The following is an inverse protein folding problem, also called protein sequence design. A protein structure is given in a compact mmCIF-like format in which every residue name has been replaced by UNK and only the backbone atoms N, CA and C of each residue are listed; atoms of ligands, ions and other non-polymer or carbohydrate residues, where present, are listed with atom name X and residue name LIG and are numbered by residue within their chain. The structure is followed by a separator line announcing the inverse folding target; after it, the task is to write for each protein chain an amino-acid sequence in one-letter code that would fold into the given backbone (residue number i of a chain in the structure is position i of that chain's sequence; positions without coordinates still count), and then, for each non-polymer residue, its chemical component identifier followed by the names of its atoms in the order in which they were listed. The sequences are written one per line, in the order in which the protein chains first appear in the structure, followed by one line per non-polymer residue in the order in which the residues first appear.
data_IF_897336947563
#
_entry.id   IF_897336947563
#
_cell.length_a   1.000
_cell.length_b   1.000
_cell.length_c   1.000
_cell.angle_alpha   90.00
_cell.angle_beta   90.00
_cell.angle_gamma   90.00
#
_symmetry.space_group_name_H-M   'P 1'
#
loop_
_entity.id
_entity.type
_entity.pdbx_description
1 polymer ?
#
# COMPACT_ATOMS: atom_id res chain seq x y z
N UNK A 1 37.71 -3.49 -17.45
CA UNK A 1 37.25 -4.88 -17.46
C UNK A 1 38.09 -6.03 -18.31
N UNK A 2 38.41 -6.01 -19.27
CA UNK A 2 39.90 -6.43 -19.70
C UNK A 2 41.24 -6.02 -18.80
N UNK A 3 41.05 -4.96 -18.19
CA UNK A 3 42.17 -4.75 -17.90
C UNK A 3 42.19 -5.07 -16.06
N UNK A 4 41.44 -5.19 -15.24
CA UNK A 4 41.39 -6.07 -14.04
C UNK A 4 41.57 -7.63 -13.86
N UNK A 5 41.28 -7.85 -15.01
CA UNK A 5 41.13 -9.67 -15.10
C UNK A 5 42.48 -9.66 -15.68
N UNK A 6 43.26 -9.06 -16.87
CA UNK A 6 44.36 -9.03 -17.19
C UNK A 6 45.72 -8.63 -15.96
N UNK A 7 44.90 -8.17 -15.17
CA UNK A 7 45.85 -7.64 -14.02
C UNK A 7 46.26 -8.81 -12.69
N UNK A 8 45.19 -9.37 -12.83
CA UNK A 8 45.21 -10.84 -11.89
C UNK A 8 45.96 -12.37 -12.56
N UNK A 9 45.97 -12.14 -14.11
CA UNK A 9 46.24 -13.09 -14.82
C UNK A 9 47.79 -13.25 -14.59
N UNK A 10 48.02 -11.64 -14.96
CA UNK A 10 49.40 -11.23 -14.95
C UNK A 10 50.11 -11.17 -13.58
N UNK A 11 49.72 -10.97 -12.44
CA UNK A 11 49.83 -10.82 -10.94
C UNK A 11 50.03 -12.71 -10.18
N UNK A 12 49.24 -13.14 -11.23
CA UNK A 12 49.21 -14.71 -10.70
C UNK A 12 50.77 -15.27 -11.63
N UNK A 13 51.09 -14.94 -12.89
CA UNK A 13 51.95 -15.63 -13.10
C UNK A 13 53.28 -15.17 -13.07
N UNK A 14 53.39 -13.64 -12.42
CA UNK A 14 54.60 -13.39 -11.72
C UNK A 14 55.00 -13.72 -10.60
N UNK A 15 53.21 -13.99 -9.95
CA UNK A 15 53.77 -14.71 -8.40
C UNK A 15 54.75 -16.13 -8.87
N UNK A 16 54.18 -16.85 -9.81
CA UNK A 16 54.81 -18.45 -10.48
C UNK A 16 56.45 -18.05 -10.16
N UNK A 17 56.69 -17.30 -11.34
CA UNK A 17 58.13 -16.98 -11.65
C UNK A 17 59.06 -16.46 -10.49
N UNK A 18 58.54 -15.77 -9.50
CA UNK A 18 58.78 -15.00 -8.62
C UNK A 18 59.40 -16.29 -7.27
N UNK A 19 58.50 -17.19 -6.84
CA UNK A 19 58.67 -18.35 -6.27
C UNK A 19 60.10 -19.74 -6.93
N UNK A 20 59.78 -19.78 -8.22
CA UNK A 20 61.09 -20.41 -8.59
C UNK A 20 62.53 -19.57 -7.94
N UNK A 21 62.44 -17.90 -8.24
CA UNK A 21 64.07 -17.25 -8.29
C UNK A 21 64.54 -17.38 -6.78
N UNK A 22 63.56 -17.85 -6.24
CA UNK A 22 64.14 -17.73 -4.20
C UNK A 22 63.63 -16.40 -3.54
N UNK A 23 62.97 -15.55 -4.12
CA UNK A 23 62.76 -14.17 -3.60
C UNK A 23 61.72 -13.66 -2.21
N UNK A 24 62.05 -12.91 -1.87
CA UNK A 24 61.81 -12.32 -0.08
C UNK A 24 60.33 -12.99 -0.79
N UNK A 25 60.35 -13.79 1.26
CA UNK A 25 59.20 -14.52 1.64
C UNK A 25 58.23 -13.36 1.85
N UNK A 26 58.42 -12.26 2.60
CA UNK A 26 57.49 -11.19 2.74
C UNK A 26 56.80 -10.27 1.47
N UNK A 27 57.57 -10.53 0.43
CA UNK A 27 57.22 -9.44 -0.58
C UNK A 27 56.08 -10.89 -1.34
N UNK A 28 56.19 -12.74 -1.27
CA UNK A 28 55.17 -13.28 -1.95
C UNK A 28 54.32 -13.50 -1.21
N UNK A 29 54.31 -13.08 0.11
CA UNK A 29 53.02 -13.30 1.18
C UNK A 29 52.25 -12.39 0.85
N UNK A 30 52.81 -11.11 0.66
CA UNK A 30 51.86 -9.68 0.07
C UNK A 30 51.15 -9.78 -0.99
N UNK A 31 52.12 -10.06 -2.36
CA UNK A 31 51.62 -10.52 -3.30
C UNK A 31 50.96 -11.52 -3.79
N UNK A 32 50.39 -12.65 -3.01
CA UNK A 32 49.32 -13.27 -2.68
C UNK A 32 48.35 -12.88 -2.25
N UNK A 33 48.62 -12.06 -1.10
CA UNK A 33 47.53 -11.49 -0.22
C UNK A 33 46.67 -10.53 -1.54
N UNK A 34 47.30 -9.91 -2.42
CA UNK A 34 46.87 -8.86 -3.32
C UNK A 34 45.89 -9.59 -4.42
N UNK A 35 46.72 -10.95 -4.95
CA UNK A 35 46.09 -12.19 -5.99
C UNK A 35 44.71 -12.10 -5.23
N UNK A 36 44.41 -12.68 -3.91
CA UNK A 36 43.45 -13.08 -3.29
C UNK A 36 42.38 -12.18 -3.25
N UNK A 37 42.84 -11.00 -2.82
CA UNK A 37 42.11 -10.28 -3.49
C UNK A 37 41.80 -9.57 -4.43
N UNK A 38 42.39 -9.14 -5.43
CA UNK A 38 41.91 -8.93 -6.74
C UNK A 38 40.96 -10.51 -7.61
N UNK A 39 41.59 -11.32 -7.67
CA UNK A 39 40.19 -12.21 -7.90
C UNK A 39 39.14 -12.47 -7.11
N UNK A 40 38.97 -11.99 -5.86
CA UNK A 40 37.40 -12.16 -5.41
C UNK A 40 37.04 -10.99 -5.68
N UNK A 41 37.69 -9.82 -6.45
CA UNK A 41 37.40 -8.36 -6.69
C UNK A 41 36.39 -8.86 -7.81
N UNK A 42 37.25 -9.53 -8.85
CA UNK A 42 36.72 -9.58 -10.10
C UNK A 42 35.26 -10.38 -9.82
N UNK A 43 35.90 -11.66 -9.57
CA UNK A 43 34.21 -12.66 -8.82
C UNK A 43 33.18 -11.95 -8.53
N UNK A 44 33.22 -11.34 -7.51
CA UNK A 44 32.41 -10.38 -6.86
C UNK A 44 31.48 -9.37 -7.86
N UNK A 45 32.50 -8.92 -8.87
CA UNK A 45 31.98 -7.88 -10.38
C UNK A 45 31.47 -9.06 -11.21
N UNK A 46 32.02 -10.28 -11.49
CA UNK A 46 31.13 -10.87 -12.55
C UNK A 46 29.75 -11.87 -11.87
N UNK A 47 29.56 -11.50 -10.61
CA UNK A 47 28.09 -11.95 -10.05
C UNK A 47 27.20 -10.51 -9.93
N UNK A 48 27.60 -9.64 -9.65
CA UNK A 48 27.19 -8.56 -9.53
C UNK A 48 26.70 -8.13 -11.25
N UNK A 49 27.10 -8.56 -12.04
CA UNK A 49 26.77 -8.03 -13.60
C UNK A 49 26.15 -9.51 -13.96
N UNK A 50 25.96 -10.61 -13.73
CA UNK A 50 24.98 -11.61 -14.02
C UNK A 50 24.17 -11.40 -13.57
N UNK A 51 23.80 -10.73 -12.14
CA UNK A 51 22.33 -10.57 -11.55
C UNK A 51 22.08 -9.01 -11.97
N UNK A 52 22.55 -8.65 -12.54
CA UNK A 52 21.96 -7.46 -13.04
C UNK A 52 21.30 -7.51 -14.16
N UNK A 53 21.48 -8.40 -14.82
CA UNK A 53 21.07 -9.47 -17.01
C UNK A 53 19.76 -9.62 -16.42
N UNK A 54 19.53 -10.54 -15.44
CA UNK A 54 18.46 -11.12 -14.97
C UNK A 54 17.30 -10.53 -14.11
N UNK A 55 17.78 -8.77 -13.55
CA UNK A 55 16.99 -8.36 -12.89
C UNK A 55 15.57 -7.74 -14.08
N UNK A 56 14.19 -7.41 -13.60
CA UNK A 56 13.58 -7.80 -11.71
C UNK A 56 13.61 -9.18 -11.82
N UNK A 57 14.03 -9.01 -10.74
CA UNK A 57 13.67 -11.34 -10.28
C UNK A 57 12.50 -10.94 -9.12
N UNK A 58 11.51 -12.43 -9.01
CA UNK A 58 10.57 -12.91 -8.58
C UNK A 58 11.36 -13.90 -7.47
N UNK A 59 12.66 -15.00 -7.92
CA UNK A 59 13.21 -16.09 -6.99
C UNK A 59 14.19 -15.81 -6.46
N UNK A 60 14.22 -15.47 -4.49
CA UNK A 60 15.49 -15.05 -3.68
C UNK A 60 16.22 -15.86 -3.86
N UNK A 61 16.67 -17.33 -4.54
CA UNK A 61 17.91 -17.98 -4.92
C UNK A 61 18.69 -17.94 -6.19
N UNK A 62 18.18 -17.00 -6.61
CA UNK A 62 18.65 -16.32 -7.95
C UNK A 62 19.75 -15.57 -7.05
N UNK A 63 19.95 -15.13 -5.79
CA UNK A 63 20.75 -14.19 -4.97
C UNK A 63 21.79 -14.95 -4.17
N UNK A 64 21.90 -16.17 -4.63
CA UNK A 64 22.70 -17.24 -3.59
C UNK A 64 24.04 -16.74 -3.87
N UNK A 65 24.45 -16.70 -5.59
CA UNK A 65 25.98 -16.79 -5.66
C UNK A 65 26.92 -15.50 -5.58
N UNK A 66 25.44 -14.31 -5.62
CA UNK A 66 26.17 -13.37 -5.48
C UNK A 66 26.20 -12.92 -3.61
N UNK A 67 25.78 -13.46 -2.80
CA UNK A 67 25.86 -13.09 -1.43
C UNK A 67 27.36 -13.98 -1.02
N UNK A 68 27.40 -15.21 -1.97
CA UNK A 68 28.68 -16.34 -1.45
C UNK A 68 29.52 -15.39 -1.63
N UNK A 69 29.73 -14.86 -3.16
CA UNK A 69 30.92 -13.80 -3.52
C UNK A 69 31.01 -12.90 -2.54
N UNK A 70 30.18 -12.19 -1.85
CA UNK A 70 30.40 -11.03 -1.16
C UNK A 70 30.88 -11.68 -0.05
N UNK A 71 30.78 -12.38 0.70
CA UNK A 71 31.05 -13.54 1.99
C UNK A 71 32.44 -13.69 1.53
N UNK A 72 32.49 -14.06 0.64
CA UNK A 72 34.38 -14.41 0.15
C UNK A 72 35.29 -13.10 -0.04
N UNK A 73 34.40 -11.93 -0.86
CA UNK A 73 35.10 -10.88 -0.80
C UNK A 73 35.62 -10.15 0.58
N UNK A 74 34.38 -9.94 1.29
CA UNK A 74 34.78 -9.65 2.71
C UNK A 74 35.83 -10.27 3.69
N UNK A 75 36.21 -11.44 3.47
CA UNK A 75 37.12 -11.91 3.88
C UNK A 75 38.36 -11.75 3.41
N UNK A 76 38.91 -11.38 1.85
CA UNK A 76 39.98 -11.12 1.57
C UNK A 76 40.23 -9.49 1.44
N UNK A 77 39.07 -9.16 2.14
CA UNK A 77 39.02 -7.83 2.18
C UNK A 77 39.21 -7.11 1.30
N UNK A 78 38.22 -7.19 -0.07
CA UNK A 78 38.33 -6.12 -1.20
C UNK A 78 37.69 -4.52 -0.75
N UNK A 79 37.77 -4.18 -1.65
CA UNK A 79 37.60 -2.42 -1.24
C UNK A 79 36.31 -1.81 -0.98
N UNK A 80 36.05 -1.56 -0.03
CA UNK A 80 34.65 -1.16 0.87
C UNK A 80 33.59 -0.62 -0.35
N UNK A 81 34.16 0.25 -0.95
CA UNK A 81 33.14 0.52 -1.95
C UNK A 81 32.25 -0.11 -2.91
N UNK A 82 33.09 -1.90 -3.45
CA UNK A 82 32.57 -2.83 -3.61
C UNK A 82 31.69 -3.74 -3.70
N UNK A 83 31.86 -3.98 -2.03
CA UNK A 83 30.77 -4.19 -0.93
C UNK A 83 29.92 -3.75 -0.67
N UNK A 84 29.99 -2.42 -0.52
CA UNK A 84 29.18 -1.63 -0.45
C UNK A 84 27.32 -1.68 -1.69
N UNK A 85 28.40 -1.26 -2.76
CA UNK A 85 27.48 -2.12 -4.19
C UNK A 85 27.24 -3.05 -3.94
N UNK A 86 27.40 -4.32 -3.78
CA UNK A 86 27.11 -5.29 -4.04
C UNK A 86 25.64 -5.44 -3.03
N UNK A 87 26.22 -5.29 -1.94
CA UNK A 87 25.09 -4.56 -0.94
C UNK A 87 24.17 -4.30 -1.14
N UNK A 88 23.75 -2.96 -1.83
CA UNK A 88 22.79 -1.86 -2.26
C UNK A 88 22.34 -3.56 -3.57
N UNK A 89 22.94 -3.69 -4.46
CA UNK A 89 22.29 -4.25 -5.48
C UNK A 89 21.47 -5.94 -4.89
N UNK A 90 22.30 -6.94 -3.75
CA UNK A 90 21.38 -7.85 -2.87
C UNK A 90 20.20 -6.81 -2.16
N UNK A 91 19.81 -5.85 -1.61
CA UNK A 91 19.01 -5.53 -1.01
C UNK A 91 17.63 -4.77 -2.14
N UNK A 92 18.07 -4.23 -3.27
CA UNK A 92 17.16 -4.07 -4.32
C UNK A 92 16.60 -5.17 -4.72
N UNK A 93 17.04 -6.40 -4.96
CA UNK A 93 16.80 -7.50 -5.62
C UNK A 93 16.07 -8.45 -4.40
N UNK A 94 16.57 -8.04 -3.25
CA UNK A 94 15.41 -8.90 -2.09
C UNK A 94 13.95 -8.29 -1.82
N UNK A 95 14.02 -6.97 -2.18
CA UNK A 95 12.88 -5.90 -1.69
C UNK A 95 11.73 -6.40 -3.90
N UNK A 96 12.29 -6.58 -4.94
CA UNK A 96 12.05 -7.22 -6.04
C UNK A 96 10.95 -8.18 -5.77
N UNK A 97 11.64 -9.42 -5.30
CA UNK A 97 11.62 -11.04 -4.87
C UNK A 97 10.17 -10.60 -3.71
N UNK A 98 10.10 -9.72 -2.65
CA UNK A 98 9.21 -9.63 -1.71
C UNK A 98 8.11 -9.15 -2.43
N UNK A 99 8.54 -8.03 -3.38
CA UNK A 99 7.23 -7.24 -4.07
C UNK A 99 6.31 -8.05 -4.90
N UNK A 100 6.96 -8.55 -5.83
CA UNK A 100 6.65 -10.05 -6.97
C UNK A 100 5.48 -11.28 -5.98
N UNK A 101 6.42 -11.52 -4.67
CA UNK A 101 5.26 -12.24 -3.82
C UNK A 101 4.01 -11.58 -3.34
N UNK A 102 4.26 -10.80 -3.25
CA UNK A 102 3.10 -9.97 -2.64
C UNK A 102 1.94 -9.41 -3.88
N UNK A 103 2.78 -8.85 -4.91
CA UNK A 103 1.68 -8.81 -6.31
C UNK A 103 1.10 -10.51 -6.66
N UNK A 104 2.01 -11.40 -6.80
CA UNK A 104 0.99 -12.75 -7.26
C UNK A 104 0.15 -13.30 -6.22
N UNK A 105 -0.17 -12.74 -4.92
CA UNK A 105 -0.97 -13.01 -4.30
C UNK A 105 -2.11 -12.29 -4.11
N UNK A 106 -1.95 -10.90 -4.69
CA UNK A 106 -3.30 -9.81 -4.35
C UNK A 106 -3.39 -9.77 -6.35
N UNK A 107 -2.77 -10.12 -6.87
CA UNK A 107 -3.17 -10.56 -8.27
C UNK A 107 -4.61 -11.66 -8.46
N UNK A 108 -4.70 -12.59 -8.09
CA UNK A 108 -5.71 -13.34 -8.21
C UNK A 108 -6.65 -13.12 -6.92
N UNK A 109 -7.02 -11.57 -6.57
CA UNK A 109 -7.90 -11.28 -5.82
C UNK A 109 -8.69 -10.47 -7.15
N UNK A 110 -10.03 -11.07 -7.29
CA UNK A 110 -11.03 -10.46 -8.64
C UNK A 110 -11.56 -9.21 -8.45
N UNK A 111 -12.08 -9.25 -7.07
CA UNK A 111 -12.71 -8.33 -6.69
C UNK A 111 -12.14 -7.63 -5.02
N UNK A 112 -11.65 -6.29 -4.91
CA UNK A 112 -11.14 -6.05 -3.48
C UNK A 112 -12.08 -6.06 -2.47
N UNK A 113 -11.62 -6.49 -1.53
CA UNK A 113 -12.84 -6.92 -0.60
C UNK A 113 -12.05 -6.06 0.95
N UNK A 114 -12.50 -5.93 1.99
CA UNK A 114 -12.06 -5.75 3.43
C UNK A 114 -11.20 -7.07 3.60
N UNK A 115 -11.88 -8.13 3.56
CA UNK A 115 -11.27 -9.12 3.57
C UNK A 115 -9.63 -9.83 3.36
N UNK A 116 -9.51 -8.82 2.30
CA UNK A 116 -8.08 -8.83 2.17
C UNK A 116 -6.99 -7.33 2.40
N UNK A 117 -7.37 -7.00 3.00
CA UNK A 117 -6.79 -5.73 3.95
C UNK A 117 -4.82 -5.69 3.85
N UNK A 118 -4.98 -7.57 4.98
CA UNK A 118 -3.73 -7.78 5.24
C UNK A 118 -2.60 -7.81 3.86
N UNK A 119 -3.38 -8.35 3.03
CA UNK A 119 -2.44 -8.75 1.64
C UNK A 119 -2.15 -7.15 0.89
N UNK A 120 -3.53 -6.60 1.00
CA UNK A 120 -3.38 -5.11 0.02
C UNK A 120 -2.04 -4.56 1.12
N UNK A 121 -2.11 -4.27 2.53
CA UNK A 121 -1.44 -3.61 3.24
C UNK A 121 -0.02 -3.62 3.29
N UNK A 122 0.31 -5.69 2.99
CA UNK A 122 1.50 -5.89 3.01
C UNK A 122 2.22 -5.82 1.25
N UNK A 123 1.09 -5.20 0.09
CA UNK A 123 1.44 -4.72 -0.82
C UNK A 123 1.89 -3.35 -0.75
N UNK A 124 1.08 -2.61 -0.43
CA UNK A 124 1.69 -1.14 0.13
C UNK A 124 3.05 -1.52 0.96
N UNK A 125 3.12 -1.81 2.08
CA UNK A 125 4.35 -1.88 2.76
C UNK A 125 5.54 -1.84 1.46
N UNK A 126 5.41 -3.26 0.71
CA UNK A 126 6.21 -3.70 -0.20
C UNK A 126 6.81 -3.17 -1.55
N UNK A 127 5.49 -2.51 -1.51
CA UNK A 127 6.13 -1.25 -3.10
C UNK A 127 6.68 0.18 -2.27
N UNK A 128 6.28 0.67 -1.10
CA UNK A 128 6.98 1.48 -0.86
C UNK A 128 8.69 0.93 -0.16
N UNK A 129 9.26 0.12 0.14
CA UNK A 129 10.20 -0.45 -0.10
C UNK A 129 10.64 -0.75 -1.06
N UNK A 130 10.38 -1.26 -1.76
CA UNK A 130 10.98 -1.25 -3.24
C UNK A 130 11.38 -0.41 -3.78
N UNK A 131 10.04 0.96 -3.86
CA UNK A 131 10.50 2.31 -4.30
C UNK A 131 11.90 3.14 -3.23
N UNK A 132 11.69 2.77 -2.26
CA UNK A 132 13.43 3.56 -1.48
C UNK A 132 14.61 2.46 -2.05
N UNK A 133 14.63 1.24 -2.09
CA UNK A 133 15.34 0.65 -2.78
C UNK A 133 16.11 0.73 -4.57
N UNK A 134 15.55 1.30 -4.94
CA UNK A 134 15.64 2.02 -6.24
C UNK A 134 14.88 0.46 -7.43
N UNK A 135 13.90 -0.31 -6.79
CA UNK A 135 13.63 -1.24 -8.16
C UNK A 135 12.90 -0.76 -9.26
N UNK A 136 13.10 -1.55 -10.35
CA UNK A 136 12.43 -1.55 -11.85
C UNK A 136 10.85 -0.61 -11.88
N UNK A 137 11.09 0.76 -11.97
CA UNK A 137 9.60 0.97 -12.25
C UNK A 137 8.59 0.44 -13.14
N UNK A 138 8.92 -0.45 -14.00
CA UNK A 138 7.94 -1.62 -14.50
C UNK A 138 6.69 -1.78 -13.46
N UNK A 139 8.33 -2.55 -12.43
CA UNK A 139 7.49 -3.70 -11.62
C UNK A 139 6.79 -2.54 -10.16
N UNK A 140 7.29 -1.55 -10.29
CA UNK A 140 6.78 -0.57 -9.07
C UNK A 140 5.65 -0.05 -9.66
N UNK A 141 5.21 0.20 -11.10
CA UNK A 141 4.36 0.48 -12.12
C UNK A 141 2.70 -0.64 -11.53
N UNK A 142 3.87 -1.90 -12.38
CA UNK A 142 2.02 -3.16 -12.54
C UNK A 142 1.95 -3.25 -10.86
N UNK A 143 2.57 -3.08 -9.81
CA UNK A 143 1.92 -3.50 -8.72
C UNK A 143 1.12 -2.10 -7.91
N UNK A 144 1.50 -1.14 -8.19
CA UNK A 144 0.99 0.16 -8.18
C UNK A 144 -0.18 0.45 -9.03
N UNK A 145 -0.18 0.21 -9.81
CA UNK A 145 -1.77 -0.39 -10.40
C UNK A 145 -2.74 -1.21 -9.83
N UNK A 146 -2.01 -2.61 -9.61
CA UNK A 146 -3.07 -3.59 -8.98
C UNK A 146 -3.23 -2.79 -7.59
N UNK A 147 -2.38 -2.56 -6.38
CA UNK A 147 -3.02 -1.56 -5.28
C UNK A 147 -3.79 -0.61 -5.40
N UNK A 148 -3.64 0.15 -6.71
CA UNK A 148 -4.91 0.88 -6.48
C UNK A 148 -6.37 0.43 -7.26
N UNK A 149 -6.29 -0.20 -7.69
CA UNK A 149 -7.98 -0.90 -7.93
C UNK A 149 -8.73 -1.91 -7.09
N UNK A 150 -7.03 -2.72 -6.55
CA UNK A 150 -8.24 -2.85 -4.92
C UNK A 150 -8.63 -2.11 -3.94
N UNK A 151 -7.48 -1.16 -3.86
CA UNK A 151 -7.99 -0.20 -2.82
C UNK A 151 -9.40 0.96 -3.15
N UNK A 152 -9.32 0.94 -4.52
CA UNK A 152 -10.75 1.52 -5.28
C UNK A 152 -11.57 0.53 -5.00
N UNK A 153 -11.23 -0.38 -5.20
CA UNK A 153 -12.36 -1.43 -5.00
C UNK A 153 -12.99 -1.69 -3.28
N UNK A 154 -12.23 -1.52 -2.32
CA UNK A 154 -12.36 -1.78 -0.91
C UNK A 154 -13.44 -0.49 -0.36
N UNK A 155 -12.73 0.73 -1.24
CA UNK A 155 -13.47 1.68 -0.66
C UNK A 155 -14.94 1.84 -1.51
N UNK A 156 -15.16 1.24 -2.61
CA UNK A 156 -16.49 1.69 -3.15
C UNK A 156 -17.59 0.39 -2.58
N UNK A 157 -16.78 -0.93 -1.88
CA UNK A 157 -17.08 -2.08 -1.05
C UNK A 157 -18.19 -1.44 -0.01
N UNK A 158 -17.36 -0.59 1.01
CA UNK A 158 -17.43 0.43 2.38
C UNK A 158 -18.29 0.72 1.84
N UNK A 159 -18.80 1.82 0.79
CA UNK A 159 -19.43 2.37 0.42
C UNK A 159 -21.23 1.92 0.34
N UNK A 160 -21.19 0.63 -0.21
CA UNK A 160 -22.76 -0.11 -0.03
C UNK A 160 -22.89 -0.38 1.19
N UNK A 161 -22.47 -0.58 2.08
CA UNK A 161 -23.08 -0.70 3.31
C UNK A 161 -23.67 0.63 4.06
N UNK A 162 -25.13 0.32 4.43
CA UNK A 162 -25.65 1.35 4.54
C UNK A 162 -25.21 2.09 6.47
N UNK A 163 -25.51 2.96 6.40
CA UNK A 163 -25.28 3.43 8.06
C UNK A 163 -26.16 2.63 9.05
N UNK A 164 -25.92 2.80 10.35
CA UNK A 164 -26.55 2.47 11.55
C UNK A 164 -27.33 2.99 11.76
N UNK A 165 -28.86 3.01 11.84
CA UNK A 165 -30.13 4.14 12.78
C UNK A 165 -29.90 3.96 14.07
N UNK A 166 -30.22 5.48 14.69
CA UNK A 166 -30.99 4.87 15.97
C UNK A 166 -31.80 4.40 16.30
N UNK A 167 -31.62 3.50 17.80
CA UNK A 167 -33.03 2.57 17.86
C UNK A 167 -34.18 3.20 18.15
N UNK A 168 -35.34 2.24 17.60
CA UNK A 168 -36.78 3.21 17.54
C UNK A 168 -36.95 3.12 18.92
N UNK A 169 -37.60 4.71 18.64
CA UNK A 169 -38.17 5.22 20.26
C UNK A 169 -39.69 4.33 20.88
N UNK A 170 -39.93 3.71 21.81
CA UNK A 170 -41.36 3.43 22.05
C UNK A 170 -42.63 4.15 22.13
N UNK A 171 -43.27 4.22 21.06
CA UNK A 171 -44.22 5.17 21.11
C UNK A 171 -45.32 4.53 22.53
N UNK A 172 -45.58 4.26 23.29
CA UNK A 172 -46.20 3.64 24.16
C UNK A 172 -45.95 4.29 25.59
N UNK A 173 -44.93 4.10 25.94
CA UNK A 173 -43.99 4.47 27.07
C UNK A 173 -43.68 5.99 27.08
N UNK A 174 -43.23 6.15 25.87
CA UNK A 174 -42.40 7.60 25.94
C UNK A 174 -41.04 7.20 26.73
N UNK A 175 -40.54 6.18 26.94
CA UNK A 175 -39.04 5.71 27.32
C UNK A 175 -38.16 5.54 26.49
N UNK A 176 -36.89 6.12 26.18
CA UNK A 176 -35.79 5.22 25.76
C UNK A 176 -35.75 4.10 26.35
N UNK A 177 -35.65 3.11 25.33
CA UNK A 177 -35.03 1.83 25.43
C UNK A 177 -33.75 2.54 25.54
N UNK A 178 -33.05 1.75 26.80
CA UNK A 178 -31.83 2.56 27.86
C UNK A 178 -31.12 2.81 26.26
N UNK A 179 -31.02 4.78 26.75
CA UNK A 179 -30.07 5.65 25.59
C UNK A 179 -28.34 4.86 26.32
N UNK A 180 -27.79 5.04 24.98
CA UNK A 180 -26.06 4.66 24.80
C UNK A 180 -25.62 6.34 25.10
N UNK A 181 -24.72 6.14 25.67
CA UNK A 181 -23.96 7.81 26.37
C UNK A 181 -24.40 8.65 25.98
N UNK A 182 -24.24 9.85 26.69
CA UNK A 182 -24.21 11.11 26.03
C UNK A 182 -23.39 10.95 24.55
N UNK A 183 -24.12 11.71 23.60
CA UNK A 183 -23.17 11.35 22.00
C UNK A 183 -23.54 10.36 21.21
N UNK A 184 -24.22 9.72 21.76
CA UNK A 184 -24.78 8.67 20.73
C UNK A 184 -26.38 8.55 19.95
N UNK A 185 -27.06 9.62 20.01
CA UNK A 185 -28.54 9.72 19.13
C UNK A 185 -28.14 9.92 18.03
N UNK A 186 -27.11 9.37 16.96
CA UNK A 186 -27.06 9.69 15.49
C UNK A 186 -26.87 8.82 14.94
N UNK A 187 -27.06 8.48 13.52
CA UNK A 187 -26.65 7.78 12.51
C UNK A 187 -25.07 7.43 12.38
N UNK A 188 -24.85 6.38 12.44
CA UNK A 188 -23.38 5.94 12.68
C UNK A 188 -23.14 5.25 11.63
N UNK A 189 -21.61 5.54 10.69
CA UNK A 189 -21.28 5.28 9.75
C UNK A 189 -19.99 3.88 9.84
N UNK A 190 -19.62 2.93 9.26
CA UNK A 190 -18.25 2.24 9.67
C UNK A 190 -16.88 3.20 10.03
N UNK A 191 -16.69 4.32 9.73
CA UNK A 191 -15.18 4.54 10.01
C UNK A 191 -15.58 5.44 11.19
N UNK A 192 -17.08 4.95 12.06
CA UNK A 192 -17.31 6.01 13.24
C UNK A 192 -17.87 7.39 13.29
N UNK A 193 -17.58 7.74 12.23
CA UNK A 193 -18.19 9.67 11.83
C UNK A 193 -20.10 9.01 12.29
N UNK A 194 -20.39 9.79 12.73
CA UNK A 194 -21.86 10.36 13.38
C UNK A 194 -22.67 11.39 12.79
N UNK A 195 -23.86 11.31 12.20
CA UNK A 195 -25.16 12.11 12.30
C UNK A 195 -25.95 12.05 12.69
N UNK A 196 -26.22 13.48 13.24
CA UNK A 196 -27.82 13.98 14.07
C UNK A 196 -28.77 13.55 13.58
N UNK A 197 -28.79 13.77 12.05
CA UNK A 197 -30.05 13.82 11.20
C UNK A 197 -29.87 12.93 9.98
N UNK A 198 -31.08 12.44 9.85
CA UNK A 198 -31.11 11.33 8.76
C UNK A 198 -31.09 11.71 7.10
N UNK A 199 -31.14 13.35 7.37
CA UNK A 199 -30.86 14.68 5.70
C UNK A 199 -29.28 14.22 6.29
N UNK A 200 -28.68 14.40 6.87
CA UNK A 200 -26.91 14.58 7.31
C UNK A 200 -26.45 13.18 6.42
N UNK A 201 -27.03 11.97 7.73
CA UNK A 201 -26.41 10.45 7.08
C UNK A 201 -26.48 10.95 5.44
N UNK A 202 -27.56 10.68 5.04
CA UNK A 202 -28.25 10.65 3.78
C UNK A 202 -26.67 11.50 2.95
N UNK A 203 -26.74 12.34 2.54
CA UNK A 203 -25.88 13.56 2.16
C UNK A 203 -24.24 13.26 2.55
N UNK A 204 -24.27 12.67 3.42
CA UNK A 204 -22.69 12.82 4.01
C UNK A 204 -22.68 10.97 2.96
N UNK A 205 -23.25 9.93 3.01
CA UNK A 205 -23.35 9.02 2.14
C UNK A 205 -23.28 9.42 0.62
N UNK A 206 -24.31 10.22 -0.03
CA UNK A 206 -24.06 10.42 -0.92
C UNK A 206 -22.83 10.71 -1.47
N UNK A 207 -21.99 11.85 -0.96
CA UNK A 207 -20.56 12.42 -0.92
C UNK A 207 -19.95 11.07 -1.01
N UNK A 208 -19.59 10.66 -0.09
CA UNK A 208 -18.73 9.20 0.32
C UNK A 208 -19.26 7.76 -0.97
N UNK A 209 -20.39 7.47 -1.33
CA UNK A 209 -20.70 7.35 -2.87
C UNK A 209 -20.28 7.82 -4.04
N UNK A 210 -20.25 8.87 -4.19
CA UNK A 210 -19.66 9.81 -5.44
C UNK A 210 -18.23 9.85 -5.31
N UNK A 211 -17.48 10.44 -4.00
CA UNK A 211 -16.29 10.26 -4.21
C UNK A 211 -15.24 8.63 -4.55
N UNK A 212 -16.36 7.69 -4.18
CA UNK A 212 -15.57 6.44 -4.76
C UNK A 212 -15.68 5.82 -5.73
N UNK A 213 -17.36 6.33 -7.06
CA UNK A 213 -17.63 6.05 -7.88
C UNK A 213 -16.06 7.13 -8.76
N UNK A 214 -16.12 8.29 -8.75
CA UNK A 214 -15.19 9.57 -9.19
C UNK A 214 -13.46 8.58 -9.33
N UNK A 215 -12.90 8.11 -8.03
CA UNK A 215 -11.96 7.63 -7.80
C UNK A 215 -12.06 6.20 -8.67
N UNK A 216 -13.06 5.42 -8.48
CA UNK A 216 -13.46 4.26 -9.16
C UNK A 216 -12.95 4.23 -10.28
N UNK A 217 -13.75 4.88 -11.03
CA UNK A 217 -13.72 5.54 -12.76
C UNK A 217 -12.35 5.51 -13.14
N UNK A 218 -11.87 6.53 -12.51
CA UNK A 218 -10.13 7.08 -12.63
C UNK A 218 -9.50 5.80 -12.67
N UNK A 219 -9.21 4.73 -12.05
CA UNK A 219 -8.37 3.75 -11.89
C UNK A 219 -8.69 2.41 -12.58
N UNK A 220 -7.91 2.55 -13.31
CA UNK A 220 -7.82 1.09 -14.33
C UNK A 220 -8.04 -0.54 -13.90
N UNK A 221 -8.88 -1.49 -14.65
CA UNK A 221 -9.10 -2.53 -14.08
C UNK A 221 -10.32 -2.93 -12.54
N UNK A 222 -11.03 -1.83 -12.40
CA UNK A 222 -11.83 -1.51 -11.48
C UNK A 222 -13.08 -2.24 -11.61
N UNK A 223 -13.47 -3.24 -11.54
CA UNK A 223 -14.94 -4.36 -11.47
C UNK A 223 -16.00 -3.44 -11.87
N UNK A 224 -16.26 -3.85 -12.76
CA UNK A 224 -17.48 -2.56 -13.50
C UNK A 224 -18.62 -2.82 -12.81
N UNK A 225 -18.93 -3.94 -12.13
CA UNK A 225 -20.41 -4.40 -11.26
C UNK A 225 -20.26 -3.64 -10.29
N UNK A 226 -19.27 -3.58 -9.75
CA UNK A 226 -18.81 -2.67 -8.40
C UNK A 226 -19.23 -1.13 -8.61
N UNK A 227 -19.29 -0.78 -9.75
CA UNK A 227 -18.99 0.93 -10.49
C UNK A 227 -20.69 0.55 -10.40
N UNK A 228 -21.22 -0.50 -10.94
CA UNK A 228 -22.52 -0.30 -11.28
C UNK A 228 -23.68 -0.19 -10.35
N UNK A 229 -23.20 -1.50 -9.45
CA UNK A 229 -23.58 -1.36 -8.21
C UNK A 229 -23.90 0.34 -7.56
N UNK A 230 -22.68 0.60 -6.88
CA UNK A 230 -22.39 1.96 -6.59
C UNK A 230 -23.34 3.16 -7.45
N UNK A 231 -22.96 3.49 -8.48
CA UNK A 231 -24.03 4.05 -9.74
C UNK A 231 -25.56 3.56 -9.26
N UNK A 232 -25.94 2.74 -9.12
CA UNK A 232 -27.55 2.60 -8.68
C UNK A 232 -28.07 2.98 -7.18
N UNK A 233 -27.16 2.70 -6.52
CA UNK A 233 -27.04 3.01 -5.00
C UNK A 233 -26.81 4.98 -4.82
N UNK A 234 -26.33 5.35 -5.62
CA UNK A 234 -26.36 7.11 -5.60
C UNK A 234 -27.72 7.29 -6.18
N UNK A 235 -28.02 6.90 -7.20
CA UNK A 235 -29.12 7.18 -7.97
C UNK A 235 -30.82 7.26 -6.96
N UNK A 236 -30.40 6.18 -6.24
CA UNK A 236 -31.20 5.66 -4.58
C UNK A 236 -31.20 6.96 -3.66
N UNK A 237 -29.95 7.07 -3.45
CA UNK A 237 -29.64 7.97 -2.43
C UNK A 237 -29.89 9.86 -2.64
N UNK A 238 -30.01 9.96 -4.32
CA UNK A 238 -30.25 10.91 -4.39
C UNK A 238 -31.90 10.81 -4.19
N UNK A 239 -32.38 10.08 -4.62
CA UNK A 239 -33.94 10.29 -4.43
C UNK A 239 -34.29 10.36 -2.86
N UNK A 240 -33.86 9.67 -1.92
CA UNK A 240 -33.83 9.41 -0.52
C UNK A 240 -33.76 11.21 -0.12
N UNK A 241 -32.41 11.76 -0.25
CA UNK A 241 -32.35 13.00 0.09
C UNK A 241 -33.31 13.87 -0.51
N UNK A 242 -33.58 13.92 -1.80
CA UNK A 242 -34.66 14.92 -1.86
C UNK A 242 -36.17 14.69 -1.05
N UNK A 243 -36.10 13.66 -0.87
CA UNK A 243 -37.59 12.93 -0.36
C UNK A 243 -37.15 13.51 1.10
N UNK A 244 -36.21 13.37 1.94
CA UNK A 244 -36.34 13.67 3.61
C UNK A 244 -36.04 14.91 3.49
N UNK A 245 -35.52 15.75 2.57
CA UNK A 245 -35.88 17.54 2.34
C UNK A 245 -36.98 17.96 2.39
N UNK A 246 -38.10 17.29 1.77
CA UNK A 246 -39.34 18.06 1.37
C UNK A 246 -40.19 17.79 3.04
N UNK A 247 -39.84 16.25 3.39
CA UNK A 247 -40.03 16.31 5.10
C UNK A 247 -39.97 17.16 5.92
N UNK A 248 -38.34 16.96 5.72
CA UNK A 248 -38.01 17.85 7.15
C UNK A 248 -38.17 19.85 7.26
N UNK A 249 -39.11 19.97 5.82
CA UNK A 249 -39.54 21.34 5.44
C UNK A 249 -41.00 20.77 5.73
N UNK A 250 -41.50 20.46 5.91
CA UNK A 250 -43.03 19.87 6.17
C UNK A 250 -42.85 20.00 7.65
N UNK A 251 -41.86 19.60 8.59
CA UNK A 251 -41.81 19.23 9.87
C UNK A 251 -41.72 20.53 10.30
N UNK A 252 -40.75 21.32 9.69
CA UNK A 252 -40.26 22.56 10.15
C UNK A 252 -41.64 23.81 10.07
N UNK A 253 -42.46 23.48 9.05
CA UNK A 253 -43.75 24.20 8.76
C UNK A 253 -44.56 23.77 9.57
N UNK A 254 -44.56 22.74 10.18
CA UNK A 254 -45.29 22.05 11.28
C UNK A 254 -45.14 22.64 12.87
N UNK A 255 -43.75 22.94 12.87
CA UNK A 255 -43.28 23.26 14.01
C UNK A 255 -43.45 25.04 14.35
N UNK A 256 -43.42 25.57 13.23
CA UNK A 256 -43.24 27.08 13.11
C UNK A 256 -45.10 27.31 13.13
N UNK A 257 -45.29 26.58 12.57
CA UNK A 257 -47.32 26.44 13.02
C UNK A 257 -47.95 26.67 14.26
N UNK A 258 -47.51 25.67 14.63
CA UNK A 258 -47.11 24.97 16.11
C UNK A 258 -47.02 26.00 17.40
N UNK A 259 -45.16 26.82 17.09
CA UNK A 259 -45.43 27.77 17.97
C UNK A 259 -45.93 29.05 17.59
N UNK A 260 -46.28 29.62 16.14
CA UNK A 260 -47.57 30.55 16.86
C UNK A 260 -48.43 30.16 17.46
N UNK A 261 -49.34 28.89 17.45
CA UNK A 261 -50.21 28.69 17.67
C UNK A 261 -49.86 28.66 19.12
N UNK A 262 -49.23 28.39 19.84
CA UNK A 262 -48.79 28.67 21.24
C UNK A 262 -48.54 29.62 22.02
N UNK A 263 -47.53 30.90 20.80
CA UNK A 263 -47.55 32.07 21.28
C UNK A 263 -48.89 32.86 21.50
N UNK A 264 -49.85 32.90 20.18
CA UNK A 264 -50.97 33.35 20.67
C UNK A 264 -51.60 32.74 21.67
N UNK A 265 -51.87 31.87 21.99
CA UNK A 265 -52.51 31.05 23.48
C UNK A 265 -51.87 31.84 24.47
N UNK A 266 -50.72 31.58 24.97
CA UNK A 266 -50.18 32.94 25.76
C UNK A 266 -50.28 34.09 25.81
N UNK A 267 -50.71 34.59 24.92
CA UNK A 267 -50.72 36.03 24.53
C UNK A 267 -52.13 36.50 25.55
N UNK A 268 -52.84 35.69 24.70
CA UNK A 268 -54.79 35.50 25.65
C UNK A 268 -54.89 34.94 27.50
N UNK A 269 -53.85 34.54 27.76
CA UNK A 269 -53.81 34.01 29.09
C UNK A 269 -53.39 35.19 30.46
N UNK A 270 -52.48 36.30 29.63
CA UNK A 270 -51.77 37.54 30.12
C UNK A 270 -52.79 38.32 30.26
N UNK A 271 -53.95 38.32 29.44
CA UNK A 271 -54.97 39.83 29.93
C UNK A 271 -56.25 39.20 30.76
#
# INVERSE_FOLDING_TARGET
MVETLTDAEALYTALEAAQLKCTDVELLRASRQTYRQLAAHVTLQEEVKALLVVRPIGIRSLLEPLKRALQHAKREQVHPAMLGLAMQIIQSAEAECTLFGCHALCEKIERGSRRYNKDITRLEASLAEAQLRGVSEELLATASALRDRLNAEVRLEACLVPFTAPPPVDNHTGALLPAPAPGSAGYVFNDGTARDTLLQALEYRTQLVTAAIDNGAAVEGVTQALLEEASTLLKQLKKEVRDETKAEEERRKALEEAALKAAKKGKKKKV
#
